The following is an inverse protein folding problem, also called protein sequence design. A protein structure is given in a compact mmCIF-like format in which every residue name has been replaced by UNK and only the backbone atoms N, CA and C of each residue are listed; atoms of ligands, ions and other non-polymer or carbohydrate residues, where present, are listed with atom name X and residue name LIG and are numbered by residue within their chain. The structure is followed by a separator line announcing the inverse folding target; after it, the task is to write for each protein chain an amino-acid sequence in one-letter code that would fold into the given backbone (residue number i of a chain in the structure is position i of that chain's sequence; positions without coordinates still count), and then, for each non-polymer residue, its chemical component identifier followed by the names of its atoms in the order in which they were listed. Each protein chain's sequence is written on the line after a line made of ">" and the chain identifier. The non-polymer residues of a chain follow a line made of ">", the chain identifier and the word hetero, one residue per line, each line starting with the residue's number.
data_IF_997292443162
#
_entry.id   IF_997292443162
#
_cell.length_a   1.000
_cell.length_b   1.000
_cell.length_c   1.000
_cell.angle_alpha   90.00
_cell.angle_beta   90.00
_cell.angle_gamma   90.00
#
_symmetry.space_group_name_H-M   'P 1'
#
loop_
_entity.id
_entity.type
_entity.pdbx_description
1 polymer ?
#
# COMPACT_ATOMS: atom_id res chain seq x y z
N UNK A 1 11.11 41.18 23.49
CA UNK A 1 11.05 40.50 22.38
C UNK A 1 10.54 39.31 22.87
N UNK A 2 9.30 38.73 22.51
CA UNK A 2 8.67 37.80 23.36
C UNK A 2 9.19 36.44 22.59
N UNK A 3 9.63 35.34 23.14
CA UNK A 3 9.25 33.97 22.36
C UNK A 3 9.32 33.12 21.47
N UNK A 4 9.95 32.23 21.15
CA UNK A 4 9.11 30.59 20.49
C UNK A 4 9.57 30.78 19.05
N UNK A 5 10.31 30.60 18.07
CA UNK A 5 10.17 29.56 17.64
C UNK A 5 11.41 28.90 17.16
N UNK A 6 12.58 28.45 18.09
CA UNK A 6 13.55 27.42 18.48
C UNK A 6 13.26 25.98 17.67
N UNK A 7 12.21 25.71 17.73
CA UNK A 7 11.32 24.18 17.67
C UNK A 7 10.79 23.81 16.58
N UNK A 8 11.35 22.99 15.63
CA UNK A 8 10.90 22.79 14.64
C UNK A 8 9.93 22.93 13.61
N UNK A 9 10.22 24.05 12.79
CA UNK A 9 9.26 24.83 12.15
C UNK A 9 7.99 23.65 11.51
N UNK A 10 7.18 23.38 12.03
CA UNK A 10 6.20 22.78 11.34
C UNK A 10 6.31 21.91 9.75
N UNK A 11 6.12 20.72 9.43
CA UNK A 11 6.73 20.24 8.48
C UNK A 11 6.40 21.09 7.25
N UNK A 12 6.93 22.06 6.63
CA UNK A 12 6.40 23.24 5.79
C UNK A 12 5.91 22.59 4.17
N UNK A 13 5.86 21.22 4.03
CA UNK A 13 4.67 20.31 3.17
C UNK A 13 4.97 18.89 4.00
N UNK A 14 3.73 17.93 4.39
CA UNK A 14 3.59 17.12 4.67
C UNK A 14 3.92 16.31 3.56
N UNK A 15 4.50 15.36 3.19
CA UNK A 15 4.35 14.49 1.71
C UNK A 15 2.74 14.44 1.22
N UNK A 16 2.78 15.25 0.23
CA UNK A 16 1.11 14.91 -0.42
C UNK A 16 1.02 13.30 -0.64
N UNK A 17 0.32 12.71 0.54
CA UNK A 17 -0.24 11.58 0.50
C UNK A 17 -0.93 11.51 -1.38
N UNK A 18 -0.58 11.48 -2.19
CA UNK A 18 -1.73 11.63 -3.44
C UNK A 18 -2.42 10.15 -2.69
N UNK A 19 -3.75 10.79 -2.63
CA UNK A 19 -4.88 9.85 -2.38
C UNK A 19 -4.72 8.57 -3.47
N UNK A 20 -3.74 6.95 -3.26
CA UNK A 20 -4.25 6.32 -4.35
C UNK A 20 -5.77 6.17 -4.30
N UNK A 21 -6.50 7.35 -5.15
CA UNK A 21 -8.17 7.15 -5.38
C UNK A 21 -7.94 5.34 -6.61
N UNK A 22 -7.69 4.40 -6.06
CA UNK A 22 -8.03 3.25 -6.59
C UNK A 22 -9.21 2.90 -7.23
N UNK A 23 -9.41 2.96 -8.67
CA UNK A 23 -10.73 3.19 -9.20
C UNK A 23 -11.30 1.35 -8.96
N UNK A 24 -12.60 1.87 -9.14
CA UNK A 24 -13.58 0.24 -9.19
C UNK A 24 -12.30 -1.32 -9.73
N UNK A 25 -12.14 -1.00 -11.36
CA UNK A 25 -11.32 -1.83 -12.07
C UNK A 25 -10.23 -1.81 -11.44
N UNK A 26 -9.46 -1.53 -10.73
CA UNK A 26 -8.07 -1.47 -9.88
C UNK A 26 -8.81 -2.40 -8.87
N UNK A 27 -9.23 -2.30 -8.16
CA UNK A 27 -9.82 -3.25 -7.30
C UNK A 27 -10.08 -4.48 -7.35
N UNK A 28 -10.60 -4.43 -8.18
CA UNK A 28 -11.44 -6.11 -9.31
C UNK A 28 -9.67 -6.39 -9.68
N UNK A 29 -8.93 -5.98 -10.14
CA UNK A 29 -7.80 -6.22 -10.73
C UNK A 29 -6.83 -7.04 -9.53
N UNK A 30 -6.75 -6.52 -8.99
CA UNK A 30 -5.90 -6.13 -7.59
C UNK A 30 -6.34 -7.72 -6.88
N UNK A 31 -7.56 -7.64 -6.14
CA UNK A 31 -8.70 -9.25 -6.27
C UNK A 31 -8.60 -10.25 -7.21
N UNK A 32 -7.95 -10.27 -8.48
CA UNK A 32 -7.96 -11.47 -9.55
C UNK A 32 -6.42 -11.88 -9.38
N UNK A 33 -5.55 -11.39 -8.97
CA UNK A 33 -4.17 -11.34 -9.21
C UNK A 33 -3.97 -11.80 -7.47
N UNK A 34 -4.88 -11.73 -6.68
CA UNK A 34 -4.32 -12.30 -5.31
C UNK A 34 -4.87 -13.70 -4.98
N UNK A 35 -6.42 -14.24 -5.83
CA UNK A 35 -6.94 -15.55 -6.25
C UNK A 35 -5.72 -16.49 -6.83
N UNK A 36 -5.16 -15.45 -8.10
CA UNK A 36 -4.12 -16.64 -8.87
C UNK A 36 -2.71 -16.88 -8.25
N UNK A 37 -2.78 -15.73 -7.33
CA UNK A 37 -1.04 -16.08 -6.70
C UNK A 37 -1.64 -17.12 -5.16
N UNK A 38 -2.60 -17.03 -5.00
CA UNK A 38 -3.26 -18.25 -3.58
C UNK A 38 -3.41 -19.67 -4.25
N UNK A 39 -4.06 -19.67 -5.59
CA UNK A 39 -4.23 -20.99 -6.74
C UNK A 39 -2.66 -21.39 -6.92
N UNK A 40 -1.56 -20.66 -7.35
CA UNK A 40 -0.25 -21.39 -7.46
C UNK A 40 0.36 -21.15 -6.48
N UNK A 41 0.02 -20.53 -5.54
CA UNK A 41 1.12 -20.71 -3.89
C UNK A 41 0.40 -22.29 -3.48
N UNK A 42 -1.08 -22.54 -3.60
CA UNK A 42 -1.39 -24.21 -3.14
C UNK A 42 -1.37 -25.14 -4.08
N UNK A 43 -1.33 -25.07 -5.18
CA UNK A 43 -0.60 -25.69 -6.02
C UNK A 43 0.66 -26.18 -6.19
N UNK A 44 2.09 -25.52 -5.76
CA UNK A 44 3.20 -25.78 -5.56
C UNK A 44 2.65 -25.86 -4.16
N UNK A 45 2.59 -25.58 -3.13
CA UNK A 45 2.39 -26.35 -2.13
C UNK A 45 2.02 -27.73 -1.95
N UNK A 46 0.64 -28.12 -2.84
CA UNK A 46 0.58 -29.72 -3.05
C UNK A 46 1.20 -30.31 -3.91
N UNK A 47 2.16 -29.50 -4.84
CA UNK A 47 3.10 -30.88 -5.51
C UNK A 47 4.70 -30.61 -4.75
N UNK A 48 5.04 -29.54 -3.66
CA UNK A 48 5.55 -29.79 -2.84
C UNK A 48 5.77 -30.88 -1.67
N UNK A 49 4.32 -30.97 -1.48
CA UNK A 49 3.73 -32.42 -0.74
C UNK A 49 3.96 -33.45 -1.26
N UNK A 50 4.48 -33.46 -2.17
CA UNK A 50 4.26 -34.97 -3.02
C UNK A 50 5.50 -34.93 -3.05
#
# INVERSE_FOLDING_TARGET
>A
MSSRQGGKQKPLKAPKKDRQDMDEDDVALKQKLRDQQKAEKDAIAKMKKK
#
